data_IF_971681961734
#
_entry.id   IF_971681961734
#
_cell.length_a   1.000
_cell.length_b   1.000
_cell.length_c   1.000
_cell.angle_alpha   90.00
_cell.angle_beta   90.00
_cell.angle_gamma   90.00
#
_symmetry.space_group_name_H-M   'P 1'
#
loop_
_entity.id
_entity.type
_entity.pdbx_description
1 polymer ?
#
# COMPACT_ATOMS: atom_id res chain seq x y z
N UNK A 1 -2.03 -11.68 -8.39
CA UNK A 1 -1.95 -10.16 -9.30
C UNK A 1 -0.72 -10.19 -10.49
N UNK A 2 0.39 -10.27 -10.01
CA UNK A 2 1.76 -10.03 -10.50
C UNK A 2 1.98 -11.33 -11.80
N UNK A 3 1.68 -12.58 -11.36
CA UNK A 3 1.38 -12.99 -12.51
C UNK A 3 1.18 -13.08 -13.69
N UNK A 4 -0.43 -12.82 -12.99
CA UNK A 4 -1.91 -12.33 -14.01
C UNK A 4 -1.36 -11.22 -14.98
N UNK A 5 -0.76 -10.11 -13.93
CA UNK A 5 -0.52 -9.00 -14.99
C UNK A 5 0.52 -9.07 -15.99
N UNK A 6 2.03 -9.93 -15.69
CA UNK A 6 2.55 -10.75 -16.81
C UNK A 6 2.28 -11.22 -17.46
N UNK A 7 1.53 -12.23 -17.34
CA UNK A 7 0.97 -12.71 -19.02
C UNK A 7 -0.15 -12.28 -19.66
N UNK A 8 -1.10 -11.51 -18.52
CA UNK A 8 -1.69 -10.23 -20.11
C UNK A 8 -0.84 -9.12 -20.77
N UNK A 9 0.02 -8.58 -20.38
CA UNK A 9 0.83 -7.93 -20.45
C UNK A 9 1.84 -8.46 -21.50
N UNK A 10 2.51 -9.41 -22.04
CA UNK A 10 2.98 -10.58 -22.39
C UNK A 10 2.26 -11.00 -23.91
N UNK A 11 1.06 -11.17 -23.90
CA UNK A 11 0.27 -11.26 -24.63
C UNK A 11 -0.42 -10.15 -25.28
N UNK A 12 -0.24 -9.13 -24.73
CA UNK A 12 -0.59 -8.03 -25.63
C UNK A 12 0.48 -7.18 -26.41
N UNK A 13 1.68 -7.77 -25.82
CA UNK A 13 2.74 -6.95 -26.41
C UNK A 13 2.99 -8.09 -27.50
N UNK A 14 3.02 -9.22 -27.21
CA UNK A 14 3.25 -9.88 -28.45
C UNK A 14 1.63 -9.86 -29.96
N UNK A 15 1.08 -9.60 -29.82
CA UNK A 15 -0.57 -9.05 -30.71
C UNK A 15 0.29 -7.34 -31.06
N UNK A 16 0.88 -7.09 -30.82
CA UNK A 16 1.33 -6.16 -31.42
C UNK A 16 0.44 -4.63 -30.72
N UNK A 17 -0.60 -4.93 -30.20
CA UNK A 17 -1.13 -3.39 -29.52
C UNK A 17 -0.35 -2.51 -28.63
N UNK A 18 0.36 -3.14 -27.82
CA UNK A 18 1.32 -2.57 -27.29
C UNK A 18 2.61 -2.84 -26.93
N UNK A 19 3.45 -1.94 -26.09
CA UNK A 19 5.22 -1.74 -25.87
C UNK A 19 5.11 -2.63 -24.48
N UNK A 20 6.17 -2.91 -24.37
CA UNK A 20 6.81 -3.23 -22.83
C UNK A 20 6.73 -2.30 -21.75
N UNK A 21 7.16 -1.15 -22.49
CA UNK A 21 6.95 0.44 -21.79
C UNK A 21 5.92 0.50 -21.09
N UNK A 22 4.38 0.34 -22.00
CA UNK A 22 3.06 0.37 -21.15
C UNK A 22 2.89 -0.39 -20.10
N UNK A 23 3.59 -1.29 -19.58
CA UNK A 23 3.10 -1.93 -18.58
C UNK A 23 3.86 -1.98 -16.89
N UNK A 24 3.98 -1.03 -16.66
CA UNK A 24 4.96 -0.60 -15.43
C UNK A 24 4.55 -1.83 -14.38
N UNK A 25 6.05 -2.27 -14.06
CA UNK A 25 5.37 -3.19 -12.51
C UNK A 25 4.59 -3.12 -11.60
N UNK A 26 3.78 -3.68 -11.16
CA UNK A 26 3.00 -3.66 -10.50
C UNK A 26 3.42 -3.52 -8.90
N UNK A 27 4.73 -4.05 -8.61
CA UNK A 27 5.48 -3.91 -7.11
C UNK A 27 6.84 -3.25 -7.39
N UNK A 28 7.17 -2.82 -6.75
CA UNK A 28 8.95 -2.36 -6.59
C UNK A 28 9.69 -3.73 -6.17
N UNK A 29 11.09 -3.53 -5.91
CA UNK A 29 11.86 -4.81 -5.14
C UNK A 29 11.37 -5.18 -3.35
N UNK A 30 10.34 -6.55 -3.14
CA UNK A 30 10.08 -6.34 -1.88
C UNK A 30 10.92 -6.67 -0.72
N UNK A 31 12.64 -6.83 -1.31
CA UNK A 31 14.13 -6.74 -0.93
C UNK A 31 14.53 -5.53 0.42
N UNK A 32 12.90 -4.73 -0.80
CA UNK A 32 13.11 -3.03 -0.04
C UNK A 32 11.88 -2.66 1.14
N UNK A 33 11.52 -3.75 0.95
CA UNK A 33 9.81 -3.25 2.11
C UNK A 33 10.22 -3.74 3.72
N UNK A 34 11.32 -3.40 4.13
CA UNK A 34 11.57 -3.74 5.79
C UNK A 34 11.43 -2.44 6.75
N UNK A 35 10.62 -1.74 6.11
CA UNK A 35 9.95 -0.12 6.35
C UNK A 35 8.70 0.31 5.96
N UNK A 36 7.93 0.89 6.92
CA UNK A 36 6.44 0.75 6.35
C UNK A 36 6.74 1.89 5.32
N UNK A 37 7.63 3.27 5.39
CA UNK A 37 7.50 4.05 4.34
C UNK A 37 8.46 3.86 3.28
N UNK A 38 9.12 2.47 3.37
CA UNK A 38 9.64 1.93 1.97
C UNK A 38 8.53 0.94 1.15
N UNK A 39 7.74 0.17 2.08
CA UNK A 39 6.82 -0.42 1.65
C UNK A 39 5.68 0.50 0.72
N UNK A 40 5.13 1.48 0.94
CA UNK A 40 4.24 2.24 1.03
C UNK A 40 4.98 3.20 -0.57
N UNK A 41 6.02 3.60 0.03
CA UNK A 41 6.78 4.39 -0.95
C UNK A 41 7.59 3.84 -2.26
N UNK A 42 8.18 2.25 -2.43
CA UNK A 42 9.07 2.03 -3.15
C UNK A 42 8.50 0.16 -3.99
N UNK A 43 7.51 -0.26 -2.93
CA UNK A 43 7.11 -2.06 -2.84
C UNK A 43 5.93 -1.85 -3.37
N UNK A 44 4.65 -1.04 -2.68
CA UNK A 44 3.48 -1.34 -3.20
C UNK A 44 2.84 -0.47 -4.63
N UNK A 45 2.03 -1.11 -4.82
CA UNK A 45 0.98 -0.60 -6.52
C UNK A 45 2.02 0.98 -7.06
N UNK A 46 2.75 0.22 -7.42
CA UNK A 46 4.17 0.84 -8.39
C UNK A 46 3.31 1.06 -9.93
N UNK A 47 2.68 0.56 -10.26
CA UNK A 47 1.76 0.59 -11.89
C UNK A 47 1.05 1.98 -11.33
N UNK A 48 -0.14 1.87 -10.09
CA UNK A 48 -0.68 3.18 -10.14
C UNK A 48 0.27 4.57 -9.59
N UNK A 49 1.19 4.24 -9.23
CA UNK A 49 2.29 5.43 -9.07
C UNK A 49 2.21 6.64 -9.81
N UNK A 50 2.34 6.28 -11.22
CA UNK A 50 2.03 7.54 -12.18
C UNK A 50 1.23 8.51 -11.91
N UNK A 51 0.11 8.07 -11.80
CA UNK A 51 -1.44 8.66 -11.73
C UNK A 51 -1.43 9.35 -10.33
N UNK A 52 -1.26 8.52 -8.91
CA UNK A 52 -1.60 8.38 -7.77
C UNK A 52 -0.62 9.21 -7.23
N UNK A 53 1.17 9.19 -7.15
CA UNK A 53 1.39 10.30 -7.26
C UNK A 53 1.76 11.88 -7.89
N UNK A 54 1.40 11.54 -9.14
CA UNK A 54 1.01 13.08 -9.50
C UNK A 54 0.03 13.75 -8.80
N UNK A 55 -1.37 13.18 -8.70
CA UNK A 55 -1.98 13.85 -7.98
C UNK A 55 -1.69 13.95 -6.28
N UNK A 56 -1.74 13.31 -5.73
CA UNK A 56 -0.60 13.51 -4.03
C UNK A 56 0.25 14.40 -3.81
N UNK A 57 1.51 14.27 -4.82
CA UNK A 57 2.33 15.22 -5.08
C UNK A 57 2.10 16.85 -5.05
N UNK A 58 0.67 16.78 -6.13
CA UNK A 58 0.68 18.19 -6.03
C UNK A 58 -0.25 19.09 -5.30
N UNK A 59 -1.39 18.05 -4.38
CA UNK A 59 -1.94 18.21 -3.38
C UNK A 59 -1.14 18.79 -2.22
N UNK A 60 -0.46 17.70 -1.95
CA UNK A 60 0.45 17.53 -0.80
C UNK A 60 1.62 18.72 -0.32
N UNK A 61 2.33 19.10 -2.07
CA UNK A 61 3.26 20.86 -2.05
C UNK A 61 2.53 21.66 -2.12
N UNK A 62 1.24 21.70 -2.76
CA UNK A 62 0.49 23.02 -2.12
C UNK A 62 -0.04 22.78 -0.89
N UNK A 63 -0.70 21.84 -0.28
CA UNK A 63 -0.35 22.27 1.52
C UNK A 63 0.94 22.32 2.18
N UNK A 64 1.73 21.77 1.92
CA UNK A 64 3.26 22.07 2.14
C UNK A 64 3.35 24.04 1.77
N UNK A 65 2.90 24.63 0.85
CA UNK A 65 3.51 25.62 0.68
C UNK A 65 2.53 26.89 1.36
N UNK A 66 1.32 26.53 1.36
CA UNK A 66 0.24 27.08 1.84
C UNK A 66 0.04 27.35 3.65
N UNK A 67 0.89 26.18 4.32
CA UNK A 67 1.68 26.23 5.79
C UNK A 67 2.80 27.14 5.88
N UNK A 68 3.27 27.74 4.59
CA UNK A 68 5.15 28.09 4.72
C UNK A 68 5.74 26.65 4.81
N UNK A 69 5.54 25.73 5.13
CA UNK A 69 6.75 24.32 5.03
C UNK A 69 7.69 24.24 3.98
N UNK A 70 9.17 24.89 3.94
CA UNK A 70 9.86 24.88 2.77
C UNK A 70 10.09 23.61 2.53
N UNK A 71 10.13 23.40 0.70
CA UNK A 71 10.37 22.23 0.06
C UNK A 71 11.95 21.72 0.92
N UNK A 72 12.10 19.75 0.66
CA UNK A 72 13.01 19.40 1.19
C UNK A 72 13.24 18.87 3.06
N UNK A 73 12.22 19.86 3.40
CA UNK A 73 12.56 20.02 4.97
C UNK A 73 11.33 18.60 5.02
N UNK A 74 11.46 18.39 6.38
CA UNK A 74 10.76 17.41 7.51
C UNK A 74 9.37 17.07 7.15
N UNK A 75 8.70 18.89 7.53
CA UNK A 75 7.57 19.32 7.47
C UNK A 75 6.80 19.02 6.55
N UNK A 76 7.62 19.41 5.55
CA UNK A 76 6.97 19.47 3.70
C UNK A 76 7.07 18.09 3.52
N UNK A 77 7.93 17.03 3.94
CA UNK A 77 8.03 15.57 3.92
C UNK A 77 6.69 14.83 4.42
N UNK A 78 6.19 15.34 5.55
CA UNK A 78 5.25 15.07 6.30
C UNK A 78 3.83 15.47 6.25
N UNK A 79 4.18 16.61 5.42
CA UNK A 79 2.47 17.26 5.05
C UNK A 79 2.46 16.10 3.58
N UNK A 80 3.20 16.20 2.71
CA UNK A 80 3.38 15.19 1.22
C UNK A 80 2.43 13.73 1.95
N UNK A 81 3.02 13.11 3.07
CA UNK A 81 3.09 12.38 3.29
C UNK A 81 1.38 12.07 3.86
N UNK A 82 0.64 12.65 4.76
CA UNK A 82 -0.63 12.70 5.45
C UNK A 82 -1.15 12.85 4.33
N UNK A 83 -1.17 14.07 3.70
CA UNK A 83 -2.38 14.13 2.19
C UNK A 83 -2.44 12.66 1.29
N UNK A 84 -1.01 12.34 1.11
CA UNK A 84 -1.08 11.14 0.40
C UNK A 84 -2.16 9.84 0.79
N UNK A 85 -1.95 9.67 2.15
CA UNK A 85 -2.78 8.56 2.62
C UNK A 85 -4.21 9.35 2.95
N UNK A 86 -4.54 10.45 3.41
CA UNK A 86 -5.93 11.26 3.48
C UNK A 86 -6.48 11.19 1.84
N UNK A 87 -5.63 11.70 0.70
CA UNK A 87 -6.45 11.44 -0.74
C UNK A 87 -6.18 9.73 -1.14
N UNK A 88 -5.52 8.40 -0.22
CA UNK A 88 -5.85 7.67 -0.93
C UNK A 88 -7.07 6.96 0.03
N UNK A 89 -7.23 7.49 1.11
CA UNK A 89 -8.42 6.93 2.02
C UNK A 89 -9.69 7.46 1.14
N UNK A 90 -10.02 8.71 0.81
CA UNK A 90 -11.15 9.22 0.06
C UNK A 90 -11.53 8.45 -0.93
N UNK A 91 -10.44 8.37 -1.77
CA UNK A 91 -10.68 6.96 -3.03
C UNK A 91 -11.05 5.76 -2.64
N UNK A 92 -10.78 5.47 -1.66
CA UNK A 92 -11.17 4.45 -1.22
C UNK A 92 -12.38 4.41 -0.24
N UNK A 93 -12.42 5.54 0.07
CA UNK A 93 -13.89 5.76 0.78
C UNK A 93 -15.43 5.88 -0.12
N UNK A 94 -14.97 6.38 -1.60
CA UNK A 94 -15.81 6.76 -3.42
C UNK A 94 -16.34 5.17 -2.95
N UNK A 95 -14.78 4.26 -4.07
CA UNK A 95 -15.08 2.74 -3.65
C UNK A 95 -15.74 1.96 -2.60
N UNK A 96 -16.09 2.00 -1.17
CA UNK A 96 -16.75 2.15 -0.32
C UNK A 96 -18.10 2.02 -0.50
N UNK A 97 -18.62 3.15 -0.96
CA UNK A 97 -20.02 4.09 -1.32
C UNK A 97 -20.38 2.90 -2.49
N UNK A 98 -19.37 2.55 -3.67
CA UNK A 98 -20.13 1.46 -4.84
C UNK A 98 -20.54 0.18 -4.39
N UNK A 99 -20.28 -0.04 -2.76
CA UNK A 99 -21.19 -1.16 -2.45
C UNK A 99 -22.41 -0.77 -1.61
N UNK A 100 -22.52 0.21 -1.28
CA UNK A 100 -23.55 0.78 -0.68
C UNK A 100 -22.95 2.28 -0.24
N UNK A 101 -23.86 3.02 -0.08
CA UNK A 101 -23.56 4.62 -0.26
C UNK A 101 -23.56 4.89 1.65
N UNK A 102 -24.15 4.32 2.34
CA UNK A 102 -24.02 3.53 3.84
C UNK A 102 -22.56 3.35 4.58
N UNK A 103 -21.71 2.56 3.26
CA UNK A 103 -20.78 2.57 3.42
C UNK A 103 -19.04 2.98 3.39
N UNK A 104 -19.91 4.93 3.02
CA UNK A 104 -18.58 5.82 2.30
C UNK A 104 -17.55 5.73 3.90
N UNK A 105 -16.52 5.41 3.61
CA UNK A 105 -15.31 6.22 4.68
C UNK A 105 -15.10 4.49 5.65
N UNK A 106 -15.84 3.42 5.28
CA UNK A 106 -14.94 1.97 5.80
C UNK A 106 -13.85 1.77 5.72
N UNK A 107 -13.01 2.05 4.69
CA UNK A 107 -11.69 1.64 4.43
C UNK A 107 -10.98 3.05 4.97
N UNK A 108 -11.47 4.19 5.48
CA UNK A 108 -10.18 5.02 5.46
C UNK A 108 -9.42 5.31 6.77
N UNK A 109 -9.94 5.07 7.85
CA UNK A 109 -9.00 4.85 9.25
C UNK A 109 -7.78 3.49 8.59
N UNK A 110 -7.78 2.87 7.82
CA UNK A 110 -6.87 2.04 7.60
C UNK A 110 -5.60 2.68 7.05
N UNK A 111 -6.12 3.67 5.76
CA UNK A 111 -5.10 4.73 5.35
C UNK A 111 -4.64 5.89 6.00
N UNK A 112 -5.61 6.44 6.99
CA UNK A 112 -4.94 6.85 8.23
C UNK A 112 -3.52 6.63 8.95
N UNK A 113 -4.19 5.36 9.88
CA UNK A 113 -2.97 4.76 10.55
C UNK A 113 -2.23 4.63 10.07
N UNK A 114 -1.68 4.15 9.15
CA UNK A 114 -0.24 4.25 7.83
C UNK A 114 0.32 5.60 8.07
N UNK A 115 -0.15 6.78 8.06
CA UNK A 115 0.95 7.97 8.08
C UNK A 115 1.20 7.80 9.75
N UNK A 116 0.17 7.19 10.34
CA UNK A 116 0.92 8.25 11.56
C UNK A 116 2.19 6.94 12.09
N UNK A 117 1.81 5.77 11.73
CA UNK A 117 2.47 4.36 12.15
C UNK A 117 4.33 4.83 11.47
N UNK A 118 4.09 5.27 9.88
CA UNK A 118 5.35 5.47 9.23
C UNK A 118 5.83 6.89 10.39
N UNK A 119 5.17 7.95 10.08
CA UNK A 119 5.64 9.09 11.51
C UNK A 119 6.51 8.34 12.50
N UNK A 120 5.69 7.04 13.49
CA UNK A 120 6.37 6.81 15.16
C UNK A 120 7.41 5.82 14.53
N UNK A 121 8.07 5.14 13.14
CA UNK A 121 8.60 4.07 12.53
C UNK A 121 10.24 5.13 12.27
N UNK A 122 9.61 6.81 11.95
CA UNK A 122 10.78 7.74 11.40
C UNK A 122 11.19 7.92 13.03
N UNK A 123 10.64 7.91 13.74
CA UNK A 123 10.87 8.53 15.27
C UNK A 123 11.71 7.87 15.76
N UNK A 124 11.37 6.18 15.75
CA UNK A 124 12.18 5.44 16.29
C UNK A 124 13.52 4.96 15.63
N UNK A 125 13.84 4.89 13.89
CA UNK A 125 14.74 4.88 13.67
C UNK A 125 15.86 6.09 13.87
N UNK A 126 14.81 7.13 14.06
CA UNK A 126 15.86 8.67 14.50
C UNK A 126 16.36 8.33 15.52
N UNK A 127 15.93 7.73 16.47
CA UNK A 127 16.40 7.75 17.73
C UNK A 127 17.54 6.83 17.92
N UNK A 128 16.78 5.76 17.22
CA UNK A 128 18.19 4.89 17.15
C UNK A 128 19.19 5.02 16.24
N UNK A 129 19.39 6.24 15.62
CA UNK A 129 20.51 6.55 14.40
C UNK A 129 21.12 7.56 15.51
N UNK A 130 20.58 8.62 16.78
CA UNK A 130 21.24 9.34 17.32
C UNK A 130 21.74 8.75 18.44
N UNK A 131 21.37 7.36 18.80
CA UNK A 131 22.03 7.04 20.10
C UNK A 131 23.39 5.93 19.27
N UNK A 132 23.34 5.77 17.86
CA UNK A 132 25.05 5.25 17.54
C UNK A 132 24.47 4.01 16.51
N UNK A 133 23.41 3.43 16.77
CA UNK A 133 23.02 2.06 15.67
C UNK A 133 23.25 2.07 14.50
N UNK A 134 24.04 1.25 14.01
CA UNK A 134 24.23 1.07 12.59
C UNK A 134 22.92 0.17 11.74
N UNK A 135 22.15 1.51 10.90
CA UNK A 135 21.08 0.83 10.65
C UNK A 135 21.50 0.22 9.34
N UNK A 136 22.08 -0.63 9.06
CA UNK A 136 22.50 -1.46 8.13
C UNK A 136 22.67 -2.76 8.12
N UNK A 137 22.51 -2.96 9.44
CA UNK A 137 23.00 -5.10 9.53
C UNK A 137 21.77 -5.47 9.17
N UNK A 138 21.81 -6.85 8.31
CA UNK A 138 21.04 -8.08 8.12
C UNK A 138 20.00 -8.24 9.21
N UNK A 139 20.42 -7.80 10.60
CA UNK A 139 19.67 -7.92 11.52
C UNK A 139 18.64 -7.21 11.77
N UNK A 140 18.80 -5.82 11.65
CA UNK A 140 18.05 -4.91 11.88
C UNK A 140 17.02 -5.03 10.47
N UNK A 141 17.14 -4.88 9.20
CA UNK A 141 16.45 -5.96 8.77
C UNK A 141 15.71 -6.91 8.37
N UNK A 142 15.79 -7.55 9.36
CA UNK A 142 14.72 -8.29 9.72
C UNK A 142 13.72 -8.33 10.69
N UNK A 143 14.42 -7.77 11.90
CA UNK A 143 13.63 -6.72 12.56
C UNK A 143 12.45 -6.09 11.70
N UNK A 144 12.94 -5.26 10.99
CA UNK A 144 12.29 -4.27 10.46
C UNK A 144 10.81 -5.06 9.34
N UNK A 145 11.51 -6.28 8.69
CA UNK A 145 10.35 -7.09 8.12
C UNK A 145 9.23 -7.90 9.23
N UNK A 146 9.51 -8.26 10.15
CA UNK A 146 8.57 -8.53 11.73
C UNK A 146 7.63 -7.54 12.03
N UNK A 147 8.47 -6.27 12.01
CA UNK A 147 7.62 -4.75 12.49
C UNK A 147 6.62 -5.02 11.36
N UNK A 148 6.78 -4.66 9.54
CA UNK A 148 5.75 -4.39 8.72
C UNK A 148 5.24 -5.33 8.50
N UNK A 149 5.41 -6.53 8.79
CA UNK A 149 4.34 -7.62 8.62
C UNK A 149 3.20 -7.73 10.17
N UNK A 150 3.80 -7.68 11.74
CA UNK A 150 2.52 -7.03 12.64
C UNK A 150 2.40 -6.14 12.28
N UNK A 151 2.50 -4.86 11.99
CA UNK A 151 1.91 -4.18 11.74
C UNK A 151 0.40 -4.00 10.23
N UNK A 152 0.75 -4.54 9.15
CA UNK A 152 -0.25 -5.40 8.14
C UNK A 152 -1.11 -6.42 8.88
N UNK A 153 -0.85 -7.10 9.97
CA UNK A 153 -1.63 -7.98 10.67
C UNK A 153 -2.60 -7.35 11.67
N UNK A 154 -1.79 -6.65 12.27
CA UNK A 154 -2.87 -5.31 13.21
C UNK A 154 -3.69 -4.30 12.88
N UNK A 155 -3.18 -3.71 11.79
CA UNK A 155 -4.13 -2.99 10.92
C UNK A 155 -4.79 -3.26 9.61
N UNK A 156 -4.59 -4.44 8.96
CA UNK A 156 -5.19 -4.69 7.93
C UNK A 156 -6.98 -4.97 8.30
N UNK A 157 -7.20 -5.81 9.48
CA UNK A 157 -8.54 -5.92 9.81
C UNK A 157 -9.54 -3.87 9.33
N UNK A 158 -8.98 -3.51 9.75
CA UNK A 158 -9.69 -2.06 9.55
C UNK A 158 -10.26 -1.72 8.21
N UNK A 159 -9.82 -2.29 6.93
CA UNK A 159 -10.07 -2.40 5.68
C UNK A 159 -10.97 -3.88 5.29
N UNK A 160 -10.55 -4.77 5.79
CA UNK A 160 -10.97 -6.50 5.37
C UNK A 160 -12.17 -6.78 6.36
N UNK A 161 -12.59 -6.37 7.52
CA UNK A 161 -13.41 -6.90 8.24
C UNK A 161 -14.84 -6.58 7.32
N UNK A 162 -14.82 -4.88 7.57
CA UNK A 162 -16.08 -4.70 6.50
C UNK A 162 -16.35 -5.17 5.26
N UNK A 163 -15.29 -5.39 4.32
CA UNK A 163 -15.60 -6.68 2.93
C UNK A 163 -15.98 -7.55 3.03
N UNK A 164 -15.95 -8.11 4.20
CA UNK A 164 -15.91 -9.84 4.65
C UNK A 164 -17.64 -9.29 5.25
N UNK A 165 -17.94 -8.23 5.62
CA UNK A 165 -19.32 -8.12 6.16
C UNK A 165 -20.03 -7.99 5.31
N UNK A 166 -19.68 -7.25 4.18
CA UNK A 166 -19.87 -7.19 2.91
C UNK A 166 -20.26 -8.22 1.67
N UNK A 167 -19.99 -8.88 2.36
CA UNK A 167 -19.98 -10.18 1.21
C UNK A 167 -18.49 -10.70 0.52
N UNK A 168 -18.25 -9.32 0.00
CA UNK A 168 -17.00 -9.20 -0.66
C UNK A 168 -15.46 -10.30 -0.51
N UNK A 169 -15.85 -11.15 0.28
CA UNK A 169 -14.71 -12.32 0.75
C UNK A 169 -15.96 -13.34 -0.05
N UNK A 170 -17.01 -13.52 -0.58
CA UNK A 170 -17.29 -14.86 -0.58
C UNK A 170 -17.56 -15.04 -2.38
N UNK A 171 -17.32 -13.98 -2.90
CA UNK A 171 -17.22 -14.08 -4.41
C UNK A 171 -15.61 -15.26 -4.69
N UNK A 172 -15.92 -16.21 -5.28
CA UNK A 172 -14.41 -16.49 -6.16
C UNK A 172 -14.05 -15.57 -7.18
N UNK A 173 -12.87 -15.31 -6.78
CA UNK A 173 -12.35 -14.19 -8.02
C UNK A 173 -12.06 -15.85 -9.30
N UNK A 174 -11.83 -16.54 -9.44
CA UNK A 174 -11.58 -17.30 -10.17
C UNK A 174 -12.96 -18.80 -10.34
N UNK A 175 -13.13 -19.27 -11.47
CA UNK A 175 -14.08 -20.56 -11.86
C UNK A 175 -13.55 -21.67 -10.96
N UNK A 176 -12.17 -21.70 -10.94
CA UNK A 176 -11.33 -22.83 -10.78
C UNK A 176 -10.20 -22.35 -9.42
N UNK A 177 -10.62 -23.04 -8.21
CA UNK A 177 -9.63 -22.59 -6.97
C UNK A 177 -8.70 -23.80 -6.46
N UNK A 178 -7.44 -23.90 -6.68
CA UNK A 178 -6.92 -25.24 -6.24
C UNK A 178 -6.63 -25.32 -4.44
N UNK A 179 -7.30 -24.11 -3.96
CA UNK A 179 -7.21 -24.10 -2.48
C UNK A 179 -8.63 -25.04 -1.94
N UNK A 180 -9.71 -24.58 -3.00
CA UNK A 180 -11.14 -25.22 -2.88
C UNK A 180 -10.69 -26.36 -2.71
N UNK A 181 -9.82 -27.00 -3.69
CA UNK A 181 -9.54 -28.36 -3.97
C UNK A 181 -9.02 -29.05 -2.82
N UNK A 182 -7.90 -28.15 -2.20
CA UNK A 182 -7.37 -29.22 -1.12
C UNK A 182 -7.91 -29.23 0.50
N UNK A 183 -8.81 -27.62 0.27
CA UNK A 183 -9.99 -27.91 1.61
C UNK A 183 -10.93 -28.75 1.32
N UNK A 184 -11.58 -29.35 -0.23
CA UNK A 184 -12.51 -30.60 0.00
C UNK A 184 -11.75 -31.71 0.10
N UNK A 185 -10.30 -31.94 -0.30
CA UNK A 185 -9.66 -33.16 -0.02
C UNK A 185 -9.43 -33.00 1.69
N UNK A 186 -9.57 -32.22 2.02
CA UNK A 186 -9.37 -31.90 3.73
C UNK A 186 -10.50 -32.06 4.77
N UNK A 187 -11.53 -32.00 3.68
CA UNK A 187 -13.04 -32.27 4.35
C UNK A 187 -12.96 -30.85 5.13
N UNK A 188 -12.93 -29.22 4.89
CA UNK A 188 -12.92 -28.41 5.15
C UNK A 188 -13.65 -27.17 4.30
N UNK A 189 -14.21 -27.85 3.59
CA UNK A 189 -15.25 -27.00 2.37
C UNK A 189 -16.61 -27.75 2.62
#
# INVERSE_FOLDING_TARGET
LSLYYSLFALLSVAVGFYQPKDFPPVFGRWRDSYTLRRFWGRTWHQALRRVTVLIHRKIGKSVARAVGAQPGTNTSSYLQLYTAFIVSGLVHSAGDAMVGTDQFGSSFMFFLVQAIAITGEDCVVGAARKAGWTTSSPALRAAGYVWVWCWFVYSAPLTVNWQIFMGMAKSEVLPISPIRYVLQALGKA
#
